data_IF_534658283818
#
_entry.id   IF_534658283818
#
_cell.length_a   1.000
_cell.length_b   1.000
_cell.length_c   1.000
_cell.angle_alpha   90.00
_cell.angle_beta   90.00
_cell.angle_gamma   90.00
#
_symmetry.space_group_name_H-M   'P 1'
#
loop_
_entity.id
_entity.type
_entity.pdbx_description
1 polymer ?
#
# COMPACT_ATOMS: atom_id res chain seq x y z
N UNK A 1 18.53 69.05 4.96
CA UNK A 1 17.41 68.66 5.17
C UNK A 1 16.86 67.08 5.90
N UNK A 2 16.68 67.13 6.64
CA UNK A 2 15.66 66.16 7.04
C UNK A 2 16.49 64.65 6.98
N UNK A 3 17.16 64.36 7.69
CA UNK A 3 17.10 62.62 7.63
C UNK A 3 16.78 62.54 9.04
N UNK A 4 16.05 62.79 9.99
CA UNK A 4 15.36 62.24 11.12
C UNK A 4 14.99 61.10 10.82
N UNK A 5 15.89 59.94 11.57
CA UNK A 5 15.31 58.94 12.41
C UNK A 5 14.13 58.07 12.41
N UNK A 6 13.94 57.08 11.62
CA UNK A 6 12.79 56.27 11.92
C UNK A 6 13.80 54.70 12.59
N UNK A 7 14.47 55.18 13.82
CA UNK A 7 14.98 53.93 14.38
C UNK A 7 13.82 53.57 15.38
N UNK A 8 12.76 52.93 14.45
CA UNK A 8 11.83 51.86 14.88
C UNK A 8 12.17 51.20 16.58
N UNK A 9 12.02 51.76 17.82
CA UNK A 9 12.54 50.89 18.93
C UNK A 9 11.43 49.70 18.99
N UNK A 10 11.84 48.66 18.95
CA UNK A 10 11.54 47.29 18.80
C UNK A 10 11.20 47.55 20.25
N UNK A 11 9.72 47.48 20.62
CA UNK A 11 9.71 47.76 22.60
C UNK A 11 9.92 45.98 23.10
N UNK A 12 10.72 46.09 23.84
CA UNK A 12 11.13 44.69 24.56
C UNK A 12 10.13 44.53 25.44
N UNK A 13 8.63 44.26 25.24
CA UNK A 13 7.38 44.22 26.36
C UNK A 13 7.69 42.37 26.50
N UNK A 14 8.41 41.96 27.31
CA UNK A 14 8.35 40.52 28.16
C UNK A 14 6.43 40.06 27.67
N UNK A 15 6.55 38.81 27.33
CA UNK A 15 4.93 38.39 27.70
C UNK A 15 4.47 38.43 28.68
N UNK A 16 2.49 38.38 28.92
CA UNK A 16 2.19 38.32 30.14
C UNK A 16 2.06 37.05 30.59
N UNK A 17 1.98 36.28 32.01
CA UNK A 17 1.38 35.10 32.18
C UNK A 17 0.63 34.30 31.52
N UNK A 18 -0.48 35.45 31.27
CA UNK A 18 -1.79 35.09 30.90
C UNK A 18 -1.73 34.96 29.30
N UNK A 19 -1.14 35.34 28.87
CA UNK A 19 -0.82 35.22 27.07
C UNK A 19 -0.28 33.95 26.95
N UNK A 20 1.00 33.64 27.88
CA UNK A 20 1.68 32.53 27.41
C UNK A 20 0.63 31.20 28.15
N UNK A 21 0.13 31.46 28.92
CA UNK A 21 -0.91 30.08 29.16
C UNK A 21 -2.13 30.07 28.05
N UNK A 22 -2.59 31.07 27.24
CA UNK A 22 -3.87 31.02 26.31
C UNK A 22 -2.80 30.52 25.32
N UNK A 23 -1.81 30.95 24.90
CA UNK A 23 -0.50 30.61 23.93
C UNK A 23 -0.46 29.37 23.73
N UNK A 24 -0.20 28.92 25.20
CA UNK A 24 0.13 27.20 25.57
C UNK A 24 -1.26 26.34 25.22
N UNK A 25 -2.23 26.61 25.35
CA UNK A 25 -3.65 26.03 25.39
C UNK A 25 -3.69 25.93 23.88
N UNK A 26 -3.85 27.14 22.92
CA UNK A 26 -4.03 26.76 21.53
C UNK A 26 -3.00 25.84 21.07
N UNK A 27 -1.60 25.90 21.28
CA UNK A 27 -0.77 25.18 20.63
C UNK A 27 -1.09 23.59 21.06
N UNK A 28 -1.41 23.15 22.41
CA UNK A 28 -1.89 22.36 23.00
C UNK A 28 -2.99 21.45 22.04
N UNK A 29 -4.14 22.45 21.97
CA UNK A 29 -5.44 22.10 20.75
C UNK A 29 -4.91 21.59 19.55
N UNK A 30 -4.14 22.29 18.92
CA UNK A 30 -3.50 22.18 17.30
C UNK A 30 -2.59 20.74 17.18
N UNK A 31 -1.74 21.06 18.29
CA UNK A 31 -0.24 19.39 18.55
C UNK A 31 -1.00 18.25 18.25
N UNK A 32 -2.05 18.39 18.77
CA UNK A 32 -3.30 16.73 19.49
C UNK A 32 -3.62 16.08 17.70
N UNK A 33 -4.04 16.62 17.23
CA UNK A 33 -4.73 16.35 15.68
C UNK A 33 -3.85 16.38 15.18
N UNK A 34 -2.89 17.44 14.36
CA UNK A 34 -1.49 17.18 14.18
C UNK A 34 -0.81 15.62 14.03
N UNK A 35 -0.88 15.49 15.36
CA UNK A 35 0.28 13.91 15.40
C UNK A 35 -0.88 12.95 15.30
N UNK A 36 -2.38 12.87 15.41
CA UNK A 36 -3.33 11.92 15.08
C UNK A 36 -2.86 11.51 13.53
N UNK A 37 -3.32 13.01 12.87
CA UNK A 37 -3.25 12.93 11.70
C UNK A 37 -1.35 12.08 10.45
N UNK A 38 -0.21 12.54 11.32
CA UNK A 38 0.95 12.06 11.25
C UNK A 38 0.89 10.90 11.34
N UNK A 39 0.43 10.15 12.63
CA UNK A 39 0.51 8.81 12.69
C UNK A 39 -0.59 7.76 10.94
N UNK A 40 -1.86 8.40 10.87
CA UNK A 40 -2.47 7.82 10.25
C UNK A 40 -1.73 8.01 8.80
N UNK A 41 -0.94 9.22 8.36
CA UNK A 41 -0.22 9.08 6.88
C UNK A 41 0.88 7.92 7.10
N UNK A 42 1.45 7.57 7.68
CA UNK A 42 2.18 6.82 8.09
C UNK A 42 1.76 5.16 7.67
N UNK A 43 0.62 4.85 8.51
CA UNK A 43 -0.10 3.73 8.25
C UNK A 43 -0.40 3.67 6.96
N UNK A 44 -1.19 4.71 6.01
CA UNK A 44 -1.51 4.80 4.64
C UNK A 44 -0.44 4.44 3.78
N UNK A 45 0.80 5.03 4.11
CA UNK A 45 1.67 4.71 3.35
C UNK A 45 2.51 3.29 3.41
N UNK A 46 2.40 2.87 4.63
CA UNK A 46 2.55 1.09 4.94
C UNK A 46 1.22 0.49 3.40
N UNK A 47 0.43 0.90 3.77
CA UNK A 47 -0.70 0.27 3.26
C UNK A 47 -0.54 0.53 1.67
N UNK A 48 -0.16 1.40 1.05
CA UNK A 48 0.50 1.68 -0.36
C UNK A 48 0.74 1.19 -0.63
N UNK A 49 2.88 0.68 -0.34
CA UNK A 49 3.50 0.21 -0.36
C UNK A 49 3.01 -1.43 -0.53
N UNK A 50 2.47 -2.30 0.24
CA UNK A 50 1.84 -3.17 0.79
C UNK A 50 1.04 -3.82 -0.61
N UNK A 51 0.32 -2.92 -0.94
CA UNK A 51 -0.74 -3.16 -2.12
C UNK A 51 -0.03 -2.52 -3.50
N UNK A 52 1.43 -2.22 -3.75
CA UNK A 52 1.70 -1.81 -5.05
C UNK A 52 2.61 -3.00 -4.87
N UNK A 53 3.24 -3.85 -3.82
CA UNK A 53 3.72 -5.30 -3.75
C UNK A 53 2.53 -6.31 -4.36
N UNK A 54 1.43 -6.35 -3.56
CA UNK A 54 0.91 -6.90 -3.79
C UNK A 54 0.29 -7.42 -5.46
N UNK A 55 0.22 -5.96 -5.98
CA UNK A 55 0.00 -6.11 -7.31
C UNK A 55 1.06 -6.56 -8.20
N UNK A 56 2.49 -6.17 -8.05
CA UNK A 56 3.83 -6.52 -9.09
C UNK A 56 3.69 -7.77 -8.99
N UNK A 57 3.39 -8.80 -7.36
CA UNK A 57 3.45 -9.97 -7.08
C UNK A 57 2.43 -10.55 -8.14
N UNK A 58 0.93 -10.10 -7.89
CA UNK A 58 0.18 -10.98 -9.20
C UNK A 58 0.42 -10.70 -10.54
N UNK A 59 1.23 -9.62 -10.90
CA UNK A 59 1.26 -9.22 -12.64
C UNK A 59 2.69 -10.22 -12.45
N UNK A 60 3.47 -10.56 -11.79
CA UNK A 60 5.27 -11.43 -11.71
C UNK A 60 3.81 -13.21 -12.38
N UNK A 61 3.13 -13.37 -11.64
CA UNK A 61 2.46 -14.66 -11.68
C UNK A 61 2.03 -14.74 -12.75
N UNK A 62 1.08 -13.72 -13.11
CA UNK A 62 0.56 -14.03 -14.56
C UNK A 62 1.56 -13.49 -15.69
N UNK A 63 2.13 -12.92 -15.49
CA UNK A 63 3.20 -12.91 -16.32
C UNK A 63 4.56 -14.29 -16.76
N UNK A 64 4.12 -14.81 -15.75
CA UNK A 64 5.07 -16.22 -15.46
C UNK A 64 3.91 -17.69 -16.33
N UNK A 65 2.17 -17.06 -15.73
CA UNK A 65 1.80 -17.93 -16.91
C UNK A 65 1.61 -17.98 -17.92
N UNK A 66 1.93 -16.76 -18.66
CA UNK A 66 1.86 -16.19 -19.82
C UNK A 66 2.78 -17.16 -21.19
N UNK A 67 4.29 -17.32 -19.81
CA UNK A 67 5.74 -17.62 -20.11
C UNK A 67 5.73 -19.35 -20.54
N UNK A 68 4.39 -19.96 -19.66
CA UNK A 68 4.57 -21.25 -19.77
C UNK A 68 4.70 -21.68 -21.03
N UNK A 69 5.94 -22.61 -21.63
CA UNK A 69 5.79 -23.34 -22.90
C UNK A 69 5.63 -25.02 -22.59
N UNK A 70 4.81 -25.46 -23.55
CA UNK A 70 4.14 -24.76 -24.81
C UNK A 70 3.81 -24.44 -23.97
N UNK A 71 2.58 -23.19 -24.38
CA UNK A 71 1.48 -22.48 -24.05
C UNK A 71 -0.02 -23.41 -24.01
N UNK A 72 -0.17 -23.76 -23.16
CA UNK A 72 -1.92 -24.45 -23.47
C UNK A 72 -2.46 -24.48 -22.24
N UNK A 73 -3.66 -24.50 -22.14
CA UNK A 73 -4.48 -24.39 -20.84
C UNK A 73 -4.28 -25.42 -19.86
N UNK A 74 -4.06 -26.60 -20.40
CA UNK A 74 -3.85 -27.74 -19.67
C UNK A 74 -2.30 -27.42 -18.71
N UNK A 75 -1.45 -27.36 -19.54
CA UNK A 75 -0.04 -26.73 -18.97
C UNK A 75 -0.06 -25.46 -18.13
N UNK A 76 -0.78 -24.66 -18.07
CA UNK A 76 -0.72 -23.46 -17.31
C UNK A 76 -1.99 -24.19 -15.95
N UNK A 77 -2.81 -24.60 -16.55
CA UNK A 77 -3.35 -25.16 -14.82
C UNK A 77 -2.52 -26.20 -14.19
N UNK A 78 -1.65 -27.09 -14.97
CA UNK A 78 -1.01 -27.91 -14.17
C UNK A 78 0.27 -27.69 -13.52
N UNK A 79 0.96 -26.06 -13.98
CA UNK A 79 1.81 -25.80 -13.08
C UNK A 79 1.46 -24.98 -12.03
N UNK A 80 0.08 -24.14 -12.29
CA UNK A 80 -0.23 -23.64 -11.43
C UNK A 80 -1.83 -24.05 -10.69
N UNK A 81 -1.44 -25.13 -10.14
CA UNK A 81 -2.95 -25.82 -9.12
C UNK A 81 -3.85 -24.35 -8.93
N UNK A 82 -5.24 -24.41 -8.70
CA UNK A 82 -5.99 -23.47 -8.14
C UNK A 82 -5.48 -24.15 -6.60
N UNK A 83 -6.06 -22.99 -5.66
CA UNK A 83 -6.31 -22.76 -4.22
C UNK A 83 -4.75 -23.30 -4.12
N UNK A 84 -3.91 -23.60 -4.56
CA UNK A 84 -2.19 -23.46 -4.32
C UNK A 84 -1.58 -22.14 -4.18
N UNK A 85 -1.03 -22.04 -2.82
CA UNK A 85 0.16 -20.57 -2.34
C UNK A 85 0.82 -21.17 -3.19
N UNK A 86 0.96 -19.54 -3.93
CA UNK A 86 2.11 -19.39 -4.53
C UNK A 86 3.30 -18.46 -4.33
N UNK A 87 3.30 -18.30 -3.27
CA UNK A 87 3.74 -17.38 -2.36
C UNK A 87 5.09 -17.68 -2.42
N UNK A 88 6.08 -18.57 -2.30
CA UNK A 88 7.40 -19.00 -2.44
C UNK A 88 7.86 -19.02 -3.87
N UNK A 89 7.17 -18.63 -5.19
CA UNK A 89 7.52 -18.53 -6.14
C UNK A 89 8.11 -17.03 -6.52
N UNK A 90 7.30 -16.59 -5.75
CA UNK A 90 7.56 -14.85 -5.78
C UNK A 90 8.98 -14.96 -4.90
N UNK A 91 9.49 -13.92 -5.61
CA UNK A 91 10.82 -13.61 -4.92
C UNK A 91 11.31 -13.32 -3.38
N UNK A 92 12.35 -12.90 -3.13
CA UNK A 92 12.41 -12.63 -1.49
C UNK A 92 11.66 -11.89 -0.72
N UNK A 93 11.15 -10.96 -1.06
CA UNK A 93 10.48 -9.99 -0.67
C UNK A 93 9.01 -10.33 -0.65
N UNK A 94 8.49 -10.69 0.49
CA UNK A 94 7.05 -11.36 1.16
C UNK A 94 6.40 -10.47 1.70
N UNK A 95 5.20 -10.52 1.71
CA UNK A 95 4.64 -9.47 3.21
C UNK A 95 3.86 -10.57 3.79
N UNK A 96 3.48 -9.65 5.16
CA UNK A 96 3.57 -10.46 6.26
C UNK A 96 2.34 -11.40 6.33
N UNK A 97 2.10 -12.86 6.33
CA UNK A 97 1.10 -13.96 6.17
C UNK A 97 0.42 -13.49 4.62
N UNK A 98 1.26 -13.34 3.74
CA UNK A 98 1.23 -13.23 2.24
C UNK A 98 0.54 -15.09 1.65
N UNK A 99 -0.06 -14.57 0.99
CA UNK A 99 -0.46 -15.72 -0.04
C UNK A 99 -1.31 -15.35 -1.05
N UNK A 100 -0.60 -15.76 -2.60
CA UNK A 100 -1.11 -15.49 -3.90
C UNK A 100 -1.40 -17.22 -3.98
N UNK A 101 -2.89 -16.88 -4.33
CA UNK A 101 -3.73 -17.69 -4.89
C UNK A 101 -4.01 -17.69 -5.99
N UNK A 102 -3.77 -18.61 -7.06
CA UNK A 102 -4.99 -19.00 -8.48
C UNK A 102 -6.20 -19.27 -8.66
N UNK A 103 -7.49 -18.61 -8.76
CA UNK A 103 -8.48 -19.68 -9.28
C UNK A 103 -8.93 -19.42 -10.84
N UNK A 104 -9.88 -20.76 -11.54
CA UNK A 104 -9.88 -20.32 -12.75
C UNK A 104 -11.44 -21.14 -12.73
N UNK A 105 -12.14 -20.25 -13.09
CA UNK A 105 -13.89 -20.03 -13.81
C UNK A 105 -14.42 -21.61 -14.29
N UNK A 106 -13.15 -21.75 -15.40
CA UNK A 106 -13.01 -23.21 -15.98
C UNK A 106 -12.37 -23.24 -15.93
N UNK A 107 -10.85 -24.50 -15.96
CA UNK A 107 -9.96 -24.95 -16.02
C UNK A 107 -9.64 -26.08 -17.57
N UNK A 108 -10.52 -26.24 -17.99
CA UNK A 108 -10.54 -26.58 -19.47
C UNK A 108 -11.34 -25.69 -20.52
N UNK A 109 -11.52 -24.39 -20.29
CA UNK A 109 -12.31 -23.49 -21.18
C UNK A 109 -11.15 -22.58 -21.72
N UNK A 110 -11.59 -22.57 -23.17
CA UNK A 110 -10.39 -21.50 -24.02
C UNK A 110 -11.41 -20.49 -24.77
N UNK A 111 -11.69 -19.35 -23.98
CA UNK A 111 -10.35 -18.37 -23.12
C UNK A 111 -10.65 -19.10 -21.93
N UNK A 112 -9.31 -19.19 -21.08
CA UNK A 112 -8.86 -19.42 -19.68
C UNK A 112 -8.75 -18.33 -19.16
N UNK A 113 -10.38 -18.12 -17.71
CA UNK A 113 -10.37 -17.31 -17.59
C UNK A 113 -9.72 -17.45 -16.03
N UNK A 114 -8.75 -16.55 -15.58
CA UNK A 114 -7.80 -16.92 -14.46
C UNK A 114 -8.03 -15.64 -13.61
N UNK A 115 -8.47 -16.08 -12.12
CA UNK A 115 -8.30 -14.67 -10.97
C UNK A 115 -7.42 -15.22 -10.20
N UNK A 116 -6.45 -14.24 -10.31
CA UNK A 116 -5.42 -13.94 -9.08
C UNK A 116 -5.74 -13.61 -8.12
N UNK A 117 -5.38 -14.23 -6.67
CA UNK A 117 -5.88 -13.39 -5.61
C UNK A 117 -4.80 -13.35 -4.96
N UNK A 118 -4.08 -11.69 -4.18
CA UNK A 118 -3.11 -11.60 -3.40
C UNK A 118 -3.47 -11.36 -2.22
N UNK A 119 -2.97 -12.13 -0.97
CA UNK A 119 -3.97 -11.79 0.43
C UNK A 119 -2.38 -11.55 1.41
N UNK A 120 -2.57 -10.82 2.23
CA UNK A 120 -1.85 -10.02 2.99
C UNK A 120 -2.53 -9.90 4.83
N UNK A 121 -1.45 -9.77 5.45
CA UNK A 121 -1.85 -8.95 6.56
C UNK A 121 -1.21 -7.70 7.20
N UNK A 122 -1.78 -6.47 6.65
CA UNK A 122 -0.98 -4.97 7.37
C UNK A 122 -0.16 -5.25 9.10
N UNK A 123 0.90 -5.01 9.10
CA UNK A 123 2.29 -4.88 10.09
C UNK A 123 1.23 -3.90 11.50
N UNK A 124 0.75 -2.61 11.16
CA UNK A 124 -0.13 -1.78 12.21
C UNK A 124 -0.65 -2.25 12.81
N UNK A 125 -2.00 -2.84 11.90
CA UNK A 125 -3.39 -3.10 12.67
C UNK A 125 -3.96 -4.55 12.33
N UNK A 126 -2.46 -5.33 12.01
CA UNK A 126 -3.27 -6.81 11.90
C UNK A 126 -4.79 -6.92 11.15
N UNK A 127 -4.63 -6.50 9.88
CA UNK A 127 -5.97 -6.57 9.79
C UNK A 127 -5.64 -7.08 8.10
N UNK A 128 -6.45 -8.12 7.90
CA UNK A 128 -6.48 -9.17 6.02
C UNK A 128 -6.81 -7.97 5.51
N UNK A 129 -5.92 -7.85 4.32
CA UNK A 129 -5.82 -7.39 3.18
C UNK A 129 -6.16 -7.95 1.64
N UNK A 130 -6.49 -8.40 0.75
CA UNK A 130 -6.50 -8.69 -0.53
C UNK A 130 -6.46 -7.61 -2.05
N UNK A 131 -6.03 -7.95 -3.04
CA UNK A 131 -6.23 -7.29 -4.03
C UNK A 131 -6.26 -9.03 -4.90
N UNK A 132 -7.25 -8.65 -5.80
CA UNK A 132 -7.64 -9.54 -6.87
C UNK A 132 -7.77 -8.78 -8.40
N UNK A 133 -7.29 -9.57 -9.57
CA UNK A 133 -6.98 -9.28 -10.77
C UNK A 133 -7.58 -10.36 -11.48
N UNK A 134 -8.52 -10.01 -12.58
CA UNK A 134 -9.27 -11.44 -13.52
C UNK A 134 -8.45 -11.10 -14.36
N UNK A 135 -8.02 -12.10 -15.74
CA UNK A 135 -7.31 -11.88 -16.89
C UNK A 135 -8.23 -13.18 -18.04
N UNK A 136 -8.16 -13.08 -19.00
CA UNK A 136 -8.33 -13.77 -19.82
C UNK A 136 -6.94 -14.56 -20.69
N UNK A 137 -6.77 -15.42 -20.86
CA UNK A 137 -5.76 -15.98 -21.53
C UNK A 137 -6.34 -17.14 -22.84
N UNK A 138 -6.37 -17.14 -23.99
CA UNK A 138 -6.57 -17.93 -24.86
C UNK A 138 -4.91 -18.73 -25.38
N UNK A 139 -5.07 -19.98 -26.04
CA UNK A 139 -4.11 -20.99 -26.32
C UNK A 139 -3.60 -20.03 -27.36
N UNK A 140 -2.33 -20.67 -27.76
CA UNK A 140 -1.04 -20.02 -28.58
C UNK A 140 -0.72 -21.41 -29.37
#
# INVERSE_FOLDING_TARGET
>A
MIYKMLSKKISKKGFSLIELMISAAILIAVLLPVLVLFYNYLVVMEISRNTTIAVNDASFVLESMRSTDPFTTNNVVAAYPAGVDLADRIGPRKLRNETVVVSYQNPAADPLVITMTVSWQDEVKIRNRSFSATTMMTQR
#
